data_IF_875042538742
#
_entry.id   IF_875042538742
#
_cell.length_a   1.000
_cell.length_b   1.000
_cell.length_c   1.000
_cell.angle_alpha   90.00
_cell.angle_beta   90.00
_cell.angle_gamma   90.00
#
_symmetry.space_group_name_H-M   'P 1'
#
loop_
_entity.id
_entity.type
_entity.pdbx_description
1 polymer ?
#
# COMPACT_ATOMS: atom_id res chain seq x y z
N UNK A 1 25.92 -35.18 7.51
CA UNK A 1 26.13 -34.70 8.83
C UNK A 1 26.19 -33.09 8.58
N UNK A 2 25.46 -32.49 8.02
CA UNK A 2 24.26 -31.43 8.79
C UNK A 2 25.15 -30.23 8.78
N UNK A 3 24.54 -29.05 8.51
CA UNK A 3 23.38 -28.45 7.87
C UNK A 3 22.96 -27.44 7.74
N UNK A 4 22.21 -27.00 6.79
CA UNK A 4 22.08 -25.63 5.80
C UNK A 4 21.97 -24.42 6.86
N UNK A 5 22.36 -23.27 6.06
CA UNK A 5 22.21 -22.41 5.18
C UNK A 5 21.09 -21.71 5.04
N UNK A 6 20.90 -20.56 6.18
CA UNK A 6 19.68 -19.22 6.24
C UNK A 6 19.92 -18.33 6.80
N UNK A 7 20.48 -17.46 6.29
CA UNK A 7 20.16 -15.63 6.70
C UNK A 7 20.50 -14.93 5.65
N UNK A 8 19.58 -14.84 4.77
CA UNK A 8 19.27 -13.42 3.42
C UNK A 8 19.03 -12.26 4.99
N UNK A 9 19.94 -10.98 5.11
CA UNK A 9 19.55 -9.90 4.91
C UNK A 9 21.13 -9.26 4.86
N UNK A 10 21.27 -8.67 3.55
CA UNK A 10 22.94 -8.56 3.26
C UNK A 10 23.00 -7.01 3.80
N UNK A 11 24.15 -6.24 3.77
CA UNK A 11 24.19 -5.75 4.85
C UNK A 11 23.90 -4.07 3.63
N UNK A 12 23.22 -2.97 4.43
CA UNK A 12 22.93 -2.06 3.49
C UNK A 12 24.21 -0.69 3.56
N UNK A 13 24.39 -0.62 2.30
CA UNK A 13 25.41 -0.19 2.28
C UNK A 13 25.53 1.54 2.57
N UNK A 14 26.66 1.70 3.88
CA UNK A 14 26.45 3.19 4.32
C UNK A 14 27.64 3.73 2.82
N UNK A 15 27.51 4.43 1.89
CA UNK A 15 27.96 5.62 1.01
C UNK A 15 28.95 6.42 2.52
N UNK A 16 29.72 6.38 2.17
CA UNK A 16 31.51 7.40 3.12
C UNK A 16 31.13 8.60 2.27
N UNK A 17 30.64 9.38 2.24
CA UNK A 17 31.08 10.87 1.74
C UNK A 17 31.87 12.14 2.88
N UNK A 18 33.00 12.51 2.34
CA UNK A 18 34.20 12.59 3.44
C UNK A 18 33.40 13.59 4.77
N UNK A 19 34.03 12.70 5.31
CA UNK A 19 34.56 13.77 7.12
C UNK A 19 33.42 14.58 7.65
N UNK A 20 31.71 13.85 7.51
CA UNK A 20 30.98 14.52 8.50
C UNK A 20 29.67 13.68 8.37
N UNK A 21 30.00 12.83 10.04
CA UNK A 21 28.81 12.59 10.43
C UNK A 21 28.01 12.93 10.43
N UNK A 22 27.03 13.55 9.94
CA UNK A 22 25.21 13.70 9.95
C UNK A 22 24.68 12.66 11.00
N UNK A 23 24.71 12.28 12.34
CA UNK A 23 23.87 11.68 12.92
C UNK A 23 22.60 12.13 12.52
N UNK A 24 21.77 11.15 11.08
CA UNK A 24 20.50 11.47 11.21
C UNK A 24 20.01 10.64 12.07
N UNK A 25 19.03 11.58 12.94
CA UNK A 25 18.00 10.59 13.97
C UNK A 25 17.29 10.00 13.39
N UNK A 26 17.23 8.22 12.80
CA UNK A 26 15.98 7.86 12.15
C UNK A 26 14.47 7.68 13.48
N UNK A 27 14.09 8.61 13.01
CA UNK A 27 12.95 8.24 14.32
C UNK A 27 12.54 6.47 14.01
N UNK A 28 12.45 6.07 15.04
CA UNK A 28 11.79 4.35 14.63
C UNK A 28 10.85 4.90 15.81
N UNK A 29 9.60 4.29 15.57
CA UNK A 29 8.55 4.61 16.46
C UNK A 29 8.20 3.41 17.53
N UNK A 30 9.13 3.74 18.83
CA UNK A 30 9.11 2.83 20.07
C UNK A 30 7.77 2.38 20.06
N UNK A 31 7.01 1.47 20.01
CA UNK A 31 5.50 1.08 20.47
C UNK A 31 5.55 0.71 22.10
N UNK A 32 5.07 1.67 22.47
CA UNK A 32 5.34 1.85 24.39
C UNK A 32 4.22 0.17 24.47
N UNK A 33 4.54 -0.64 24.93
CA UNK A 33 3.14 -1.90 25.64
C UNK A 33 2.05 -1.42 26.13
N UNK A 34 2.00 -0.16 27.04
CA UNK A 34 1.30 -0.04 27.87
C UNK A 34 0.22 0.55 27.25
N UNK A 35 -0.19 1.11 25.93
CA UNK A 35 -0.61 1.41 24.86
C UNK A 35 -1.75 0.04 24.60
N UNK A 36 -3.27 0.22 24.76
CA UNK A 36 -4.17 -0.53 23.68
C UNK A 36 -3.78 0.00 22.40
N UNK A 37 -4.13 -1.38 21.41
CA UNK A 37 -3.72 -1.53 20.44
C UNK A 37 -4.15 -0.47 19.02
N UNK A 38 -5.73 -0.03 19.65
CA UNK A 38 -6.39 1.05 19.36
C UNK A 38 -6.10 2.09 19.29
N UNK A 39 -5.02 2.72 20.38
CA UNK A 39 -4.28 3.88 20.35
C UNK A 39 -2.83 4.33 19.53
N UNK A 40 -2.42 2.86 19.52
CA UNK A 40 -1.17 2.52 18.68
C UNK A 40 -1.75 2.54 17.04
N UNK A 41 -2.45 1.90 16.68
CA UNK A 41 -2.84 2.13 15.21
C UNK A 41 -3.33 3.66 15.25
N UNK A 42 -3.85 4.05 16.01
CA UNK A 42 -4.78 5.76 15.99
C UNK A 42 -3.29 6.55 15.64
N UNK A 43 -2.31 5.92 16.77
CA UNK A 43 -0.59 7.15 16.51
C UNK A 43 -0.04 6.39 14.95
N UNK A 44 -0.08 5.52 14.62
CA UNK A 44 0.64 5.33 13.35
C UNK A 44 0.03 5.99 12.30
N UNK A 45 -1.29 5.41 12.09
CA UNK A 45 -2.28 6.32 11.32
C UNK A 45 -2.43 8.01 11.45
N UNK A 46 -1.90 8.55 12.32
CA UNK A 46 -1.71 9.65 12.67
C UNK A 46 -0.13 10.50 12.10
N UNK A 47 0.77 9.61 12.54
CA UNK A 47 2.13 9.80 12.23
C UNK A 47 2.38 9.74 10.66
N UNK A 48 1.70 8.65 9.94
CA UNK A 48 1.67 8.24 8.55
C UNK A 48 1.16 9.16 7.74
N UNK A 49 -0.27 9.81 8.36
CA UNK A 49 -0.85 11.11 7.42
C UNK A 49 0.00 12.34 7.58
N UNK A 50 1.39 12.50 7.96
CA UNK A 50 1.95 13.66 7.79
C UNK A 50 2.51 13.71 6.30
N UNK A 51 1.76 14.91 5.70
CA UNK A 51 1.95 15.37 3.94
C UNK A 51 0.70 14.50 3.07
N UNK A 52 0.26 13.81 3.54
CA UNK A 52 -1.42 13.88 2.66
C UNK A 52 -2.13 13.53 3.41
N UNK A 53 -2.49 14.41 4.49
CA UNK A 53 -3.65 15.02 5.15
C UNK A 53 -4.16 16.62 4.11
N UNK A 54 -4.82 16.53 3.46
CA UNK A 54 -5.51 17.64 2.64
C UNK A 54 -5.97 18.85 4.24
N UNK A 55 -5.54 20.03 3.93
CA UNK A 55 -5.61 21.14 4.95
C UNK A 55 -7.33 21.07 5.54
N UNK A 56 -7.01 20.10 6.72
CA UNK A 56 -8.69 20.25 6.85
C UNK A 56 -9.34 21.84 7.07
N UNK A 57 -10.37 22.63 6.12
CA UNK A 57 -10.92 23.65 6.02
C UNK A 57 -11.38 24.01 7.66
N UNK A 58 -11.22 25.10 8.13
CA UNK A 58 -11.70 25.56 9.55
C UNK A 58 -13.44 24.76 9.29
N UNK A 59 -13.82 24.99 10.81
CA UNK A 59 -15.10 24.17 11.03
C UNK A 59 -16.45 25.27 10.41
N UNK A 60 -16.14 26.09 10.41
CA UNK A 60 -16.81 27.23 9.61
C UNK A 60 -16.70 27.04 8.26
N UNK A 61 -16.23 25.80 7.48
CA UNK A 61 -16.44 25.61 6.19
C UNK A 61 -16.92 24.47 5.95
N UNK A 62 -18.09 24.59 6.19
CA UNK A 62 -18.59 23.09 5.78
C UNK A 62 -19.62 23.06 4.97
N UNK A 63 -18.77 22.17 3.75
CA UNK A 63 -18.69 21.40 2.95
C UNK A 63 -17.86 21.28 1.45
N UNK A 64 -17.39 20.46 0.55
CA UNK A 64 -16.66 20.38 0.17
C UNK A 64 -15.12 19.93 0.70
N UNK A 65 -15.00 18.78 0.61
CA UNK A 65 -13.55 18.07 0.52
C UNK A 65 -12.88 19.35 -0.48
N UNK A 66 -11.41 20.13 -0.07
CA UNK A 66 -10.71 21.19 -0.37
C UNK A 66 -10.38 21.15 -1.60
N UNK A 67 -11.40 21.30 -2.50
CA UNK A 67 -11.06 21.44 -3.80
C UNK A 67 -9.41 21.58 -3.82
N UNK A 68 -9.00 22.57 -3.77
CA UNK A 68 -7.70 23.30 -2.87
C UNK A 68 -6.53 22.27 -2.52
N UNK A 69 -6.12 21.35 -3.94
CA UNK A 69 -5.09 20.70 -4.00
C UNK A 69 -5.24 19.09 -4.51
N UNK A 70 -6.33 18.70 -5.38
CA UNK A 70 -6.62 17.83 -6.33
C UNK A 70 -6.28 18.01 -7.54
N UNK A 71 -5.39 16.83 -8.05
CA UNK A 71 -4.94 16.89 -9.42
C UNK A 71 -6.47 16.84 -10.07
N UNK A 72 -5.92 17.26 -11.37
CA UNK A 72 -6.86 17.06 -12.47
C UNK A 72 -7.30 15.21 -12.66
N UNK A 73 -6.49 14.79 -12.51
CA UNK A 73 -6.78 13.19 -11.92
C UNK A 73 -7.31 12.95 -11.37
N UNK A 74 -7.38 13.24 -9.98
CA UNK A 74 -8.53 12.93 -8.86
C UNK A 74 -9.49 13.33 -8.90
N UNK A 75 -9.73 14.79 -9.29
CA UNK A 75 -11.09 15.43 -9.51
C UNK A 75 -11.71 14.45 -10.47
N UNK A 76 -11.18 13.95 -11.35
CA UNK A 76 -11.67 12.97 -12.84
C UNK A 76 -12.13 11.63 -11.52
N UNK A 77 -11.34 10.67 -11.11
CA UNK A 77 -11.42 10.07 -10.21
C UNK A 77 -12.74 10.17 -9.42
N UNK A 78 -12.29 10.95 -8.49
CA UNK A 78 -14.00 11.32 -7.69
C UNK A 78 -15.18 11.68 -8.47
N UNK A 79 -15.33 12.14 -9.59
CA UNK A 79 -16.43 11.85 -10.40
C UNK A 79 -16.94 10.69 -10.71
N UNK A 80 -15.89 10.14 -11.18
CA UNK A 80 -16.38 8.32 -11.35
C UNK A 80 -17.02 7.78 -10.69
N UNK A 81 -16.07 8.09 -9.14
CA UNK A 81 -16.55 7.60 -8.17
C UNK A 81 -17.78 7.71 -7.39
N UNK A 82 -18.20 9.63 -7.39
CA UNK A 82 -19.86 9.41 -7.22
C UNK A 82 -20.81 9.18 -7.66
N UNK A 83 -20.33 8.97 -9.15
CA UNK A 83 -21.64 8.78 -10.09
C UNK A 83 -22.04 6.90 -9.85
N UNK A 84 -20.59 6.23 -9.94
CA UNK A 84 -20.62 5.13 -10.36
C UNK A 84 -20.98 3.86 -9.12
N UNK A 85 -20.47 4.53 -8.19
CA UNK A 85 -20.50 4.02 -6.61
C UNK A 85 -21.68 3.42 -6.46
N UNK A 86 -22.17 2.14 -6.23
CA UNK A 86 -23.09 1.79 -5.88
C UNK A 86 -22.74 0.18 -4.84
N UNK A 87 -24.31 -0.06 -4.23
CA UNK A 87 -24.08 -1.60 -3.70
C UNK A 87 -24.96 -2.27 -4.69
N UNK A 88 -24.57 -3.81 -5.55
CA UNK A 88 -25.54 -4.57 -6.00
C UNK A 88 -25.15 -5.94 -4.94
N UNK A 89 -26.11 -6.91 -4.77
CA UNK A 89 -26.20 -8.35 -4.38
C UNK A 89 -25.47 -8.47 -3.34
N UNK A 90 -25.04 -7.28 -2.06
CA UNK A 90 -24.31 -7.44 -0.55
C UNK A 90 -23.35 -7.06 -1.13
N UNK A 91 -22.39 -6.86 -2.16
CA UNK A 91 -21.51 -5.64 -2.68
C UNK A 91 -21.30 -4.57 -3.28
N UNK A 92 -20.37 -3.89 -2.65
CA UNK A 92 -20.20 -2.91 -3.13
C UNK A 92 -19.34 -2.83 -4.97
N UNK A 93 -20.10 -2.12 -5.68
CA UNK A 93 -19.55 -2.43 -6.88
C UNK A 93 -18.88 -0.12 -7.16
N UNK A 94 -18.26 -0.11 -8.02
CA UNK A 94 -17.49 1.07 -8.75
C UNK A 94 -17.23 1.13 -9.73
N UNK A 95 -17.04 2.03 -10.54
CA UNK A 95 -16.45 2.32 -11.85
C UNK A 95 -14.86 2.38 -11.84
N UNK A 96 -14.21 1.91 -12.72
CA UNK A 96 -12.67 2.15 -13.03
C UNK A 96 -12.02 3.80 -12.68
N UNK A 97 -11.85 3.81 -11.84
CA UNK A 97 -10.76 5.23 -11.62
C UNK A 97 -9.64 5.75 -12.33
N UNK A 98 -9.58 5.27 -13.65
CA UNK A 98 -8.97 5.58 -14.58
C UNK A 98 -8.50 6.83 -15.22
N UNK A 99 -7.31 6.82 -15.47
CA UNK A 99 -7.24 8.35 -15.95
C UNK A 99 -7.96 8.92 -16.98
N UNK A 100 -7.72 7.92 -17.82
CA UNK A 100 -8.76 8.03 -19.45
C UNK A 100 -9.38 6.57 -19.71
N UNK A 101 -10.46 6.79 -20.23
CA UNK A 101 -11.38 6.03 -20.17
C UNK A 101 -10.66 4.81 -21.23
N UNK A 102 -10.00 5.21 -22.47
CA UNK A 102 -9.30 4.43 -23.54
C UNK A 102 -7.87 3.72 -22.90
N UNK A 103 -7.76 3.77 -21.78
CA UNK A 103 -6.42 2.84 -20.92
C UNK A 103 -6.37 1.49 -21.63
N UNK A 104 -5.43 1.02 -22.87
CA UNK A 104 -5.02 0.28 -23.05
C UNK A 104 -4.26 -0.98 -21.93
N UNK A 105 -3.98 -1.47 -21.13
CA UNK A 105 -3.32 -2.19 -20.76
C UNK A 105 -2.54 -3.53 -21.61
N UNK A 106 -1.09 -3.36 -21.13
CA UNK A 106 -0.18 -3.80 -21.91
C UNK A 106 -0.38 -5.48 -21.87
N UNK A 107 -0.32 -6.15 -22.40
CA UNK A 107 -0.25 -7.82 -22.40
C UNK A 107 0.54 -8.12 -21.37
N UNK A 108 -0.30 -8.47 -20.50
CA UNK A 108 0.81 -9.44 -19.19
C UNK A 108 0.68 -11.06 -19.38
N UNK A 109 0.48 -11.31 -19.97
CA UNK A 109 0.52 -13.21 -20.53
C UNK A 109 1.34 -14.26 -19.93
N UNK A 110 2.76 -13.19 -20.41
CA UNK A 110 3.88 -13.60 -20.35
C UNK A 110 4.42 -13.90 -18.44
N UNK A 111 3.82 -12.85 -18.23
CA UNK A 111 3.72 -12.38 -16.66
C UNK A 111 3.15 -13.10 -15.52
N UNK A 112 1.97 -13.23 -15.89
CA UNK A 112 0.91 -14.46 -15.62
C UNK A 112 1.75 -15.84 -15.49
N UNK A 113 2.35 -16.04 -16.73
CA UNK A 113 2.61 -17.77 -17.02
C UNK A 113 3.86 -17.63 -15.86
N UNK A 114 4.60 -16.64 -15.59
CA UNK A 114 5.76 -16.76 -14.67
C UNK A 114 5.43 -16.86 -13.46
N UNK A 115 4.60 -16.06 -13.08
CA UNK A 115 3.61 -16.17 -11.80
C UNK A 115 2.96 -17.50 -11.32
N UNK A 116 2.51 -18.18 -12.45
CA UNK A 116 1.61 -19.25 -12.03
C UNK A 116 2.82 -20.55 -11.73
N UNK A 117 3.48 -20.73 -12.76
CA UNK A 117 4.82 -21.08 -12.82
C UNK A 117 5.33 -21.41 -11.00
N UNK A 118 6.07 -20.38 -10.71
CA UNK A 118 6.72 -19.69 -9.70
C UNK A 118 5.38 -20.60 -8.32
N UNK A 119 4.14 -20.04 -8.55
CA UNK A 119 2.98 -20.74 -7.58
C UNK A 119 3.02 -22.21 -7.60
N UNK A 120 2.86 -22.68 -8.89
CA UNK A 120 3.54 -24.11 -9.07
C UNK A 120 4.50 -24.48 -8.35
N UNK A 121 5.90 -24.25 -8.47
CA UNK A 121 6.76 -24.85 -8.00
C UNK A 121 6.40 -24.44 -6.30
N UNK A 122 6.06 -23.64 -5.58
CA UNK A 122 5.90 -23.04 -4.33
C UNK A 122 4.78 -24.30 -3.70
N UNK A 123 4.11 -25.06 -4.47
CA UNK A 123 2.94 -26.01 -3.96
C UNK A 123 3.97 -27.38 -4.02
N UNK A 124 4.85 -27.97 -5.37
CA UNK A 124 4.91 -28.72 -5.30
C UNK A 124 6.17 -28.61 -3.78
N UNK A 125 6.86 -27.91 -3.54
CA UNK A 125 7.52 -27.80 -1.94
C UNK A 125 6.80 -27.64 -1.11
N UNK A 126 5.30 -27.13 -0.81
CA UNK A 126 4.70 -27.34 0.30
C UNK A 126 3.29 -27.51 -0.02
N UNK A 127 2.75 -28.94 -0.36
CA UNK A 127 1.95 -29.41 -0.38
C UNK A 127 0.38 -28.76 0.87
N UNK A 128 0.68 -28.26 1.78
CA UNK A 128 -0.12 -27.94 3.09
C UNK A 128 -0.83 -26.44 2.43
N UNK A 129 0.13 -25.95 1.55
CA UNK A 129 -0.43 -24.38 0.65
C UNK A 129 -1.17 -24.89 -0.30
N UNK A 130 -0.86 -25.33 -1.11
CA UNK A 130 -1.45 -25.73 -2.25
C UNK A 130 -3.13 -25.96 -1.50
N UNK A 131 -3.18 -26.89 -0.88
CA UNK A 131 -4.77 -27.17 -0.32
C UNK A 131 -5.78 -26.22 0.17
N UNK A 132 -4.84 -25.07 0.85
CA UNK A 132 -5.29 -23.87 1.46
C UNK A 132 -6.06 -23.13 -0.19
N UNK A 133 -5.33 -23.30 -0.94
CA UNK A 133 -5.86 -22.36 -1.79
C UNK A 133 -6.64 -23.04 -3.27
N UNK A 134 -6.92 -24.50 -2.60
CA UNK A 134 -8.07 -25.04 -3.51
C UNK A 134 -9.21 -24.55 -2.97
N UNK A 135 -9.40 -24.41 -1.67
CA UNK A 135 -10.59 -24.47 -0.35
C UNK A 135 -11.68 -22.88 -0.86
#
# INVERSE_FOLDING_TARGET
LEGNLFDNFGPISTKYIDGVSTKTDISVNFTDRDKTLHNQIENFCNIEGYGTRAIRPRKDEERHLSTEGMSKEDERAQKILDQTFTMKDGHYETGLLWKADDTVLPDNRKQAEKRLESLKRRFRKEPSLEQKYRS
#
